data_IF_443433839063
#
_entry.id   IF_443433839063
#
_cell.length_a   1.000
_cell.length_b   1.000
_cell.length_c   1.000
_cell.angle_alpha   90.00
_cell.angle_beta   90.00
_cell.angle_gamma   90.00
#
_symmetry.space_group_name_H-M   'P 1'
#
loop_
_entity.id
_entity.type
_entity.pdbx_description
1 polymer ?
#
# COMPACT_ATOMS: atom_id res chain seq x y z
N UNK A 1 25.95 8.41 1.51
CA UNK A 1 24.67 7.81 1.69
C UNK A 1 24.29 6.71 0.24
N UNK A 2 24.74 5.95 0.60
CA UNK A 2 24.43 4.48 -0.73
C UNK A 2 23.05 4.08 -0.49
N UNK A 3 22.35 4.41 -1.30
CA UNK A 3 20.73 3.45 -1.37
C UNK A 3 21.14 2.26 -0.95
N UNK A 4 19.81 2.40 -0.26
CA UNK A 4 18.66 0.67 -0.22
C UNK A 4 18.83 0.25 -1.25
N UNK A 5 19.99 -0.05 -2.10
CA UNK A 5 19.92 -0.87 -3.21
C UNK A 5 19.85 -2.28 -2.35
N UNK A 6 18.48 -2.64 -2.21
CA UNK A 6 17.66 -4.09 -1.86
C UNK A 6 17.90 -4.97 -3.19
N UNK A 7 19.38 -5.52 -3.35
CA UNK A 7 19.99 -6.32 -4.03
C UNK A 7 19.13 -7.52 -3.57
N UNK A 8 18.11 -7.65 -3.05
CA UNK A 8 16.59 -8.51 -2.38
C UNK A 8 17.12 -9.96 -3.29
N UNK A 9 17.73 -10.18 -4.12
CA UNK A 9 18.08 -11.42 -4.72
C UNK A 9 19.00 -12.58 -4.26
N UNK A 10 20.16 -12.08 -2.57
CA UNK A 10 21.25 -12.91 -2.43
C UNK A 10 20.84 -12.65 -0.97
N UNK A 11 20.34 -12.91 0.19
CA UNK A 11 20.00 -13.10 1.36
C UNK A 11 19.65 -14.31 1.85
N UNK A 12 20.62 -15.61 1.76
CA UNK A 12 19.83 -16.90 2.25
C UNK A 12 21.01 -17.55 2.60
N UNK A 13 21.90 -17.17 2.60
CA UNK A 13 23.73 -17.90 3.12
C UNK A 13 24.36 -16.43 3.69
N UNK A 14 23.82 -16.35 4.81
CA UNK A 14 24.74 -15.66 5.76
C UNK A 14 24.41 -16.29 7.30
N UNK A 15 25.19 -17.74 7.73
CA UNK A 15 24.82 -17.70 9.23
C UNK A 15 24.74 -16.88 10.00
N UNK A 16 24.03 -16.09 10.30
CA UNK A 16 23.53 -15.79 11.33
C UNK A 16 22.49 -15.92 11.82
N UNK A 17 22.22 -16.40 13.05
CA UNK A 17 21.07 -16.81 13.65
C UNK A 17 20.01 -15.60 14.13
N UNK A 18 18.86 -15.43 12.94
CA UNK A 18 18.02 -14.34 12.95
C UNK A 18 17.40 -15.35 14.24
N UNK A 19 17.27 -14.65 15.31
CA UNK A 19 16.01 -15.05 16.23
C UNK A 19 14.27 -14.79 15.51
N UNK A 20 13.68 -15.68 14.81
CA UNK A 20 12.14 -15.59 14.59
C UNK A 20 11.86 -15.00 16.16
N UNK A 21 10.99 -13.95 15.41
CA UNK A 21 10.42 -13.17 16.46
C UNK A 21 8.83 -13.95 16.08
N UNK A 22 7.96 -13.29 17.10
CA UNK A 22 6.41 -14.04 17.10
C UNK A 22 6.02 -13.23 15.85
N UNK A 23 4.45 -13.63 15.76
CA UNK A 23 3.81 -12.73 14.62
C UNK A 23 3.90 -10.94 14.87
N UNK A 24 3.91 -10.67 13.82
CA UNK A 24 4.38 -9.10 13.94
C UNK A 24 2.90 -8.27 14.29
N UNK A 25 3.21 -7.67 15.46
CA UNK A 25 2.11 -6.53 16.19
C UNK A 25 2.13 -5.24 16.31
N UNK A 26 1.33 -4.50 16.05
CA UNK A 26 1.40 -3.14 15.82
C UNK A 26 1.51 -2.56 17.48
N UNK A 27 1.87 -1.37 17.88
CA UNK A 27 2.55 -1.00 18.96
C UNK A 27 1.17 -0.76 20.29
N UNK A 28 1.84 -0.70 21.57
CA UNK A 28 0.82 -0.85 22.57
C UNK A 28 -0.20 0.30 22.57
N UNK A 29 -1.73 -0.72 22.59
CA UNK A 29 -3.02 0.57 22.78
C UNK A 29 -3.82 0.14 21.11
N UNK A 30 -2.88 -0.74 20.65
CA UNK A 30 -3.65 -1.08 18.99
C UNK A 30 -3.66 -2.54 18.84
N UNK A 31 -5.14 -3.01 17.86
CA UNK A 31 -5.36 -4.29 18.15
C UNK A 31 -5.43 -4.61 16.47
N UNK A 32 -5.09 -5.62 16.26
CA UNK A 32 -4.89 -6.28 14.79
C UNK A 32 -6.33 -6.82 14.93
N UNK A 33 -7.10 -6.36 14.01
CA UNK A 33 -8.75 -6.89 13.07
C UNK A 33 -8.46 -7.74 12.41
N UNK A 34 -8.96 -9.19 11.80
CA UNK A 34 -8.90 -9.79 11.03
C UNK A 34 -9.83 -9.37 9.89
N UNK A 35 -9.51 -9.39 8.93
CA UNK A 35 -10.14 -9.03 7.81
C UNK A 35 -11.44 -9.61 7.43
N UNK A 36 -11.07 -11.27 7.57
CA UNK A 36 -12.17 -11.98 7.40
C UNK A 36 -12.94 -12.80 8.35
N UNK A 37 -14.04 -13.15 8.37
CA UNK A 37 -14.67 -13.95 9.51
C UNK A 37 -14.58 -15.50 9.32
N UNK A 38 -13.32 -15.80 8.53
CA UNK A 38 -12.85 -17.56 8.69
C UNK A 38 -12.00 -17.38 7.75
N UNK A 39 -11.72 -18.62 7.09
CA UNK A 39 -10.45 -18.36 6.00
C UNK A 39 -10.84 -18.09 4.82
N UNK A 40 -10.02 -17.11 4.66
CA UNK A 40 -10.03 -16.27 3.50
C UNK A 40 -10.05 -16.69 2.17
N UNK A 41 -10.24 -16.36 1.26
CA UNK A 41 -10.61 -16.93 -0.10
C UNK A 41 -9.76 -16.81 -0.52
N UNK A 42 -9.67 -17.97 -2.01
CA UNK A 42 -8.21 -18.21 -2.68
C UNK A 42 -6.42 -18.54 -1.70
N UNK A 43 -7.28 -19.13 -0.35
CA UNK A 43 -5.95 -19.17 0.60
C UNK A 43 -5.13 -20.30 -0.49
N UNK A 44 -3.95 -19.87 -0.54
CA UNK A 44 -2.53 -20.78 -0.87
C UNK A 44 -2.18 -21.46 0.02
N UNK A 45 -1.56 -22.55 -0.05
CA UNK A 45 -0.13 -23.12 0.80
C UNK A 45 0.63 -22.21 1.03
N UNK A 46 0.96 -21.49 2.23
CA UNK A 46 1.92 -20.91 2.58
C UNK A 46 2.93 -21.35 3.72
N UNK A 47 4.25 -21.65 3.24
CA UNK A 47 4.87 -22.63 4.05
C UNK A 47 5.15 -22.06 5.87
N UNK A 48 4.79 -22.47 6.80
CA UNK A 48 5.34 -22.07 7.92
C UNK A 48 4.76 -20.97 8.33
N UNK A 49 4.60 -20.52 9.55
CA UNK A 49 4.10 -19.16 10.33
C UNK A 49 4.47 -18.01 9.71
N UNK A 50 3.82 -17.03 9.90
CA UNK A 50 4.38 -15.66 9.91
C UNK A 50 5.83 -15.57 10.47
N UNK A 51 6.49 -14.61 9.42
CA UNK A 51 7.96 -14.25 9.98
C UNK A 51 8.24 -12.77 10.02
N UNK A 52 8.58 -12.04 11.45
CA UNK A 52 9.01 -10.78 11.37
C UNK A 52 10.29 -10.79 11.02
N UNK A 53 11.17 -10.25 10.15
CA UNK A 53 12.58 -9.94 10.18
C UNK A 53 12.87 -8.44 10.39
N UNK A 54 13.68 -8.06 11.16
CA UNK A 54 14.46 -6.62 11.48
C UNK A 54 15.53 -6.47 10.56
N UNK A 55 15.58 -5.43 9.53
CA UNK A 55 17.24 -5.36 8.92
C UNK A 55 17.77 -4.14 9.19
N UNK A 56 18.88 -3.58 9.08
CA UNK A 56 19.26 -2.84 9.80
C UNK A 56 21.12 -2.62 8.68
N UNK A 57 20.92 -1.49 7.79
CA UNK A 57 22.40 -1.45 6.87
C UNK A 57 22.88 0.20 8.22
N UNK A 58 24.18 -0.21 7.78
CA UNK A 58 24.89 0.91 8.66
C UNK A 58 24.69 2.13 8.75
N UNK A 59 24.25 2.92 9.17
CA UNK A 59 24.01 4.49 9.18
C UNK A 59 22.17 4.47 9.18
N UNK A 60 21.97 3.56 8.95
CA UNK A 60 20.11 3.58 8.98
C UNK A 60 19.66 2.91 9.71
N UNK A 61 18.22 3.83 10.16
CA UNK A 61 17.50 3.53 10.83
C UNK A 61 16.86 1.77 10.75
N UNK A 62 16.58 0.90 11.92
CA UNK A 62 15.76 -0.51 11.35
C UNK A 62 14.87 -0.43 10.52
N UNK A 63 14.66 -1.70 9.67
CA UNK A 63 13.46 -1.20 9.03
C UNK A 63 12.76 -2.73 9.07
N UNK A 64 11.80 -3.38 9.80
CA UNK A 64 11.09 -4.31 9.49
C UNK A 64 10.19 -4.87 8.69
N UNK A 65 9.71 -6.38 7.98
CA UNK A 65 9.30 -6.34 7.29
C UNK A 65 8.50 -7.62 7.68
N UNK A 66 7.41 -8.03 6.97
CA UNK A 66 7.10 -9.42 7.43
C UNK A 66 6.60 -10.12 6.37
N UNK A 67 6.68 -11.37 6.30
CA UNK A 67 6.68 -12.53 5.47
C UNK A 67 5.46 -13.71 5.88
N UNK A 68 5.11 -14.69 4.68
CA UNK A 68 4.21 -15.18 4.99
C UNK A 68 3.14 -15.29 5.88
N UNK A 69 2.39 -13.85 5.88
CA UNK A 69 0.89 -13.72 5.95
C UNK A 69 0.35 -14.21 5.52
N UNK A 70 -0.80 -15.55 5.72
CA UNK A 70 -1.98 -16.12 5.26
C UNK A 70 -2.70 -15.49 6.43
N UNK A 71 -2.88 -15.27 7.54
CA UNK A 71 -3.78 -14.75 8.19
C UNK A 71 -3.98 -13.11 7.98
N UNK A 72 -4.87 -12.28 6.67
CA UNK A 72 -4.45 -10.76 6.78
C UNK A 72 -5.18 -9.95 7.84
N UNK A 73 -4.89 -8.95 8.19
CA UNK A 73 -5.73 -8.32 9.20
C UNK A 73 -5.49 -6.52 8.88
N UNK A 74 -6.28 -5.97 9.63
CA UNK A 74 -6.03 -4.14 9.87
C UNK A 74 -5.66 -4.05 11.36
N UNK A 75 -4.86 -2.77 11.05
CA UNK A 75 -4.96 -2.08 12.52
C UNK A 75 -5.49 -0.57 12.33
N UNK A 76 -6.85 -0.54 12.84
CA UNK A 76 -7.10 0.82 12.99
C UNK A 76 -6.04 1.86 13.98
N UNK A 77 -5.80 3.05 13.44
CA UNK A 77 -4.97 4.13 14.24
C UNK A 77 -5.65 5.44 13.87
N UNK A 78 -6.56 5.43 15.60
CA UNK A 78 -7.58 6.92 15.60
C UNK A 78 -6.30 8.02 15.66
N UNK A 79 -6.67 9.25 14.81
CA UNK A 79 -6.28 10.56 15.38
C UNK A 79 -6.11 11.23 17.09
N UNK A 80 -5.57 11.65 17.48
CA UNK A 80 -5.36 12.20 18.99
C UNK A 80 -5.66 14.20 18.69
N UNK A 81 -6.74 13.82 18.74
CA UNK A 81 -7.06 15.12 18.97
C UNK A 81 -8.82 15.74 17.75
N UNK A 82 -8.20 16.59 16.49
CA UNK A 82 -9.28 17.19 15.69
C UNK A 82 -9.43 16.05 14.47
N UNK A 83 -9.98 15.49 14.58
CA UNK A 83 -11.01 14.27 13.39
C UNK A 83 -11.59 15.00 12.25
N UNK A 84 -10.75 14.94 11.09
CA UNK A 84 -11.21 15.46 9.65
C UNK A 84 -12.43 14.60 9.26
N UNK A 85 -12.42 13.35 10.05
CA UNK A 85 -13.48 12.69 8.86
C UNK A 85 -13.06 11.36 8.06
N UNK A 86 -12.00 12.31 7.39
CA UNK A 86 -11.05 11.05 6.26
C UNK A 86 -10.90 10.10 7.23
N UNK A 87 -10.47 8.99 5.74
CA UNK A 87 -9.61 7.25 7.01
C UNK A 87 -8.91 7.19 5.48
N UNK A 88 -7.20 7.00 5.62
CA UNK A 88 -6.31 6.13 4.63
C UNK A 88 -5.85 4.78 4.98
N UNK A 89 -6.61 3.76 3.92
CA UNK A 89 -5.92 2.52 4.05
C UNK A 89 -5.05 2.06 3.56
N UNK A 90 -3.46 2.00 4.50
CA UNK A 90 -2.44 2.28 4.07
C UNK A 90 -2.11 0.55 3.43
N UNK A 91 -1.00 0.50 2.14
CA UNK A 91 -0.54 -0.65 1.64
C UNK A 91 0.82 -0.44 1.79
N UNK A 92 1.57 -1.26 2.64
CA UNK A 92 3.22 -1.51 2.42
C UNK A 92 3.14 -2.04 1.76
N UNK A 93 4.82 -1.54 0.76
CA UNK A 93 5.46 -2.17 -0.33
C UNK A 93 6.50 -3.74 0.39
N UNK A 94 7.14 -3.93 -0.79
CA UNK A 94 7.62 -5.38 -0.15
C UNK A 94 7.74 -6.41 -1.63
N UNK A 95 7.38 -6.08 -2.97
CA UNK A 95 7.36 -6.86 -4.03
C UNK A 95 6.08 -7.74 -4.22
N UNK A 96 4.97 -7.74 -3.31
CA UNK A 96 4.21 -8.57 -2.55
C UNK A 96 4.30 -9.98 -2.50
N UNK A 97 5.81 -10.06 -1.81
CA UNK A 97 6.70 -10.92 -1.09
C UNK A 97 6.70 -11.03 0.92
N UNK A 98 6.87 -9.62 0.83
CA UNK A 98 6.82 -8.95 2.09
C UNK A 98 5.95 -7.88 2.22
N UNK A 99 5.71 -7.64 3.57
CA UNK A 99 4.86 -6.42 3.63
C UNK A 99 6.41 -5.20 4.94
N UNK A 100 6.60 -3.98 4.36
CA UNK A 100 7.31 -3.29 5.47
C UNK A 100 6.49 -2.19 6.08
N UNK A 101 6.66 -3.24 7.57
CA UNK A 101 5.33 -2.56 8.34
C UNK A 101 5.54 -1.71 9.08
N UNK A 102 7.20 -0.84 9.35
CA UNK A 102 7.21 0.32 10.18
C UNK A 102 7.12 1.11 8.81
N UNK A 103 8.45 1.82 8.04
CA UNK A 103 8.66 2.51 7.44
C UNK A 103 8.01 2.82 6.02
N UNK A 104 6.71 2.04 5.63
CA UNK A 104 5.83 2.15 4.97
C UNK A 104 4.30 1.50 5.46
N UNK A 105 4.25 1.79 6.67
CA UNK A 105 2.93 1.17 7.28
C UNK A 105 2.88 2.29 8.55
N UNK A 106 3.85 1.46 9.65
CA UNK A 106 3.15 2.76 11.15
C UNK A 106 3.89 3.81 11.35
N UNK A 107 4.85 3.98 10.51
CA UNK A 107 5.26 5.27 10.55
C UNK A 107 4.12 6.51 9.39
N UNK A 108 4.03 5.89 8.36
CA UNK A 108 2.97 6.30 7.94
C UNK A 108 1.65 6.50 8.58
N UNK A 109 0.67 5.86 9.86
CA UNK A 109 -0.26 6.01 10.26
C UNK A 109 0.19 6.83 11.14
N UNK A 110 1.33 7.03 11.92
CA UNK A 110 1.40 8.20 12.86
C UNK A 110 1.81 9.52 11.87
N UNK A 111 1.86 9.66 10.95
CA UNK A 111 1.69 10.96 10.38
C UNK A 111 0.37 11.31 9.82
N UNK A 112 -0.36 10.52 9.51
CA UNK A 112 -1.95 10.55 8.91
C UNK A 112 -2.26 10.86 10.08
N UNK A 113 -2.28 10.54 11.56
CA UNK A 113 -3.29 10.80 12.47
C UNK A 113 -3.18 11.56 12.99
N UNK A 114 -1.34 12.22 13.07
CA UNK A 114 -1.09 13.73 13.32
C UNK A 114 -1.71 14.51 12.57
N UNK A 115 -2.21 14.58 10.97
CA UNK A 115 -3.20 15.38 10.74
C UNK A 115 -4.80 15.42 10.48
N UNK A 116 -4.91 14.64 12.04
CA UNK A 116 -6.29 14.09 12.26
C UNK A 116 -7.16 13.48 11.09
N UNK A 117 -6.50 12.76 10.61
CA UNK A 117 -7.08 11.50 9.11
C UNK A 117 -6.56 10.31 10.21
N UNK A 118 -7.95 9.37 10.27
CA UNK A 118 -7.72 7.81 10.55
C UNK A 118 -6.89 7.28 9.67
N UNK A 119 -5.83 6.22 10.09
CA UNK A 119 -4.78 5.55 9.10
C UNK A 119 -5.57 4.13 9.59
N UNK A 120 -5.79 3.02 8.66
CA UNK A 120 -6.08 2.05 8.79
C UNK A 120 -4.98 0.61 7.97
N UNK A 121 -3.87 0.46 8.28
CA UNK A 121 -3.03 -0.39 8.03
C UNK A 121 -2.98 -2.17 8.09
N UNK A 122 -2.91 -2.06 6.83
CA UNK A 122 -3.22 -3.36 6.17
C UNK A 122 -2.11 -4.22 6.10
N UNK A 123 -2.10 -5.28 6.61
CA UNK A 123 -1.55 -6.73 6.66
C UNK A 123 -1.95 -7.41 5.72
N UNK A 124 -1.78 -7.43 4.59
CA UNK A 124 -2.69 -8.24 3.02
C UNK A 124 -1.51 -9.37 3.08
N UNK A 125 -2.39 -10.47 2.41
CA UNK A 125 -1.14 -11.70 2.05
C UNK A 125 -0.31 -11.36 1.54
N UNK A 126 1.20 -12.18 1.87
CA UNK A 126 2.15 -12.60 0.83
C UNK A 126 2.49 -14.12 1.35
N UNK A 127 3.63 -14.49 0.54
CA UNK A 127 4.21 -16.01 1.02
C UNK A 127 5.90 -15.41 1.66
N UNK A 128 6.26 -14.78 1.84
CA UNK A 128 7.57 -14.36 2.54
C UNK A 128 9.01 -14.89 1.37
N UNK A 129 8.32 -14.92 0.40
CA UNK A 129 9.29 -14.85 -0.53
C UNK A 129 8.76 -14.95 -2.38
N UNK A 130 9.86 -14.57 -3.04
CA UNK A 130 9.60 -14.20 -4.28
C UNK A 130 9.31 -15.37 -5.14
N UNK A 131 9.57 -16.53 -4.79
CA UNK A 131 10.07 -17.85 -5.72
C UNK A 131 8.40 -18.48 -5.31
N UNK A 132 7.91 -18.15 -5.12
CA UNK A 132 6.60 -18.29 -4.28
C UNK A 132 5.73 -18.78 -5.48
N UNK A 133 5.07 -20.02 -6.10
CA UNK A 133 3.93 -20.54 -7.14
C UNK A 133 2.70 -19.28 -7.11
N UNK A 134 2.04 -18.26 -7.61
CA UNK A 134 0.85 -17.53 -7.35
C UNK A 134 1.29 -16.62 -6.47
N UNK A 135 2.39 -16.01 -6.27
CA UNK A 135 2.36 -14.95 -5.78
C UNK A 135 3.07 -13.70 -6.94
N UNK A 136 2.25 -12.12 -6.10
CA UNK A 136 2.70 -11.13 -7.16
C UNK A 136 1.26 -10.35 -7.39
N UNK A 137 1.51 -9.34 -7.78
CA UNK A 137 0.53 -8.65 -8.67
C UNK A 137 -0.60 -9.61 -9.50
N UNK A 138 -1.87 -8.85 -9.43
CA UNK A 138 -3.23 -9.22 -10.28
C UNK A 138 -2.86 -9.20 -11.50
N UNK A 139 -2.81 -9.79 -12.45
CA UNK A 139 -4.18 -11.49 -12.31
C UNK A 139 -3.10 -12.27 -11.34
N UNK A 140 -1.34 -12.54 -11.49
CA UNK A 140 -1.28 -13.70 -11.16
C UNK A 140 -1.43 -14.22 -9.96
N UNK A 141 -1.92 -13.28 -8.62
CA UNK A 141 -2.25 -13.95 -7.50
C UNK A 141 -3.43 -12.60 -7.34
N UNK A 142 -4.39 -13.38 -6.44
CA UNK A 142 -5.69 -12.42 -6.23
C UNK A 142 -5.86 -11.37 -5.13
N UNK A 143 -5.18 -12.35 -4.13
CA UNK A 143 -4.96 -12.55 -2.88
C UNK A 143 -5.23 -10.99 -2.37
N UNK A 144 -3.66 -10.20 -2.50
CA UNK A 144 -3.77 -8.78 -2.25
C UNK A 144 -4.97 -8.10 -2.48
N UNK A 145 -5.48 -7.85 -3.92
CA UNK A 145 -6.00 -7.17 -4.17
C UNK A 145 -7.82 -7.98 -3.49
N UNK A 146 -7.79 -9.06 -3.41
CA UNK A 146 -9.18 -9.15 -2.43
C UNK A 146 -8.74 -8.84 -1.09
N UNK A 147 -7.78 -9.14 -0.35
CA UNK A 147 -7.40 -8.05 0.84
C UNK A 147 -7.75 -6.73 1.20
N UNK A 148 -7.88 -6.26 0.04
CA UNK A 148 -7.92 -4.46 -0.25
C UNK A 148 -8.78 -4.11 -1.29
N UNK A 149 -9.70 -5.10 -1.27
CA UNK A 149 -11.46 -5.15 -1.88
C UNK A 149 -11.60 -4.78 -0.30
N UNK A 150 -11.75 -6.04 0.38
CA UNK A 150 -12.37 -5.86 2.10
C UNK A 150 -12.24 -5.36 2.58
N UNK A 151 -10.85 -4.88 2.95
CA UNK A 151 -10.60 -3.79 4.30
C UNK A 151 -11.27 -2.55 3.52
N UNK A 152 -11.28 -1.99 2.41
CA UNK A 152 -11.90 -0.98 1.97
C UNK A 152 -13.67 -0.88 2.41
N UNK A 153 -13.92 -1.61 2.30
CA UNK A 153 -15.47 -2.02 2.28
C UNK A 153 -15.83 -2.07 4.35
N UNK A 154 -14.90 -3.15 5.35
CA UNK A 154 -14.89 -2.42 5.90
C UNK A 154 -14.65 -1.57 6.57
N UNK A 155 -13.90 -0.37 6.47
CA UNK A 155 -13.63 0.53 6.64
C UNK A 155 -14.67 1.38 6.12
N UNK A 156 -15.71 1.34 5.29
CA UNK A 156 -16.99 1.92 4.54
C UNK A 156 -18.29 1.73 5.58
N UNK A 157 -17.77 0.23 6.20
CA UNK A 157 -19.05 -0.09 7.05
C UNK A 157 -18.81 0.19 8.32
N UNK A 158 -17.60 -0.13 9.09
CA UNK A 158 -17.48 1.01 9.88
C UNK A 158 -17.43 2.37 10.60
N UNK A 159 -17.51 3.22 9.62
CA UNK A 159 -17.42 4.51 9.10
C UNK A 159 -17.87 5.31 10.28
N UNK A 160 -19.22 4.98 10.74
CA UNK A 160 -19.93 5.74 12.01
C UNK A 160 -19.13 5.27 13.12
N UNK A 161 -18.98 4.11 13.45
CA UNK A 161 -18.08 3.92 14.60
C UNK A 161 -16.82 4.60 15.03
N UNK A 162 -16.58 4.53 14.23
CA UNK A 162 -14.77 5.69 13.92
C UNK A 162 -14.69 6.48 13.42
N UNK A 163 -15.77 7.21 13.12
CA UNK A 163 -15.80 9.03 12.88
C UNK A 163 -15.08 8.87 11.46
N UNK A 164 -15.31 8.55 10.95
CA UNK A 164 -15.19 7.97 9.46
C UNK A 164 -16.42 9.12 9.07
N UNK A 165 -16.32 9.63 7.62
CA UNK A 165 -17.48 10.33 6.39
C UNK A 165 -16.91 8.71 5.32
N UNK A 166 -17.99 8.42 4.93
CA UNK A 166 -17.74 7.04 4.35
C UNK A 166 -17.81 7.48 2.71
N UNK A 167 -17.90 8.59 2.41
CA UNK A 167 -17.29 9.67 1.06
C UNK A 167 -15.96 9.87 1.51
N UNK A 168 -15.11 9.85 2.48
CA UNK A 168 -13.79 10.01 2.87
C UNK A 168 -12.93 9.33 3.10
N UNK A 169 -12.69 8.10 2.02
CA UNK A 169 -12.02 6.99 2.44
C UNK A 169 -11.25 6.59 1.06
N UNK A 170 -9.27 7.49 1.20
CA UNK A 170 -8.84 7.02 0.58
C UNK A 170 -7.94 5.53 0.84
N UNK A 171 -7.10 5.51 -0.07
CA UNK A 171 -5.77 4.58 0.09
C UNK A 171 -4.60 4.70 -0.34
N UNK A 172 -3.58 4.63 0.08
CA UNK A 172 -2.00 4.93 0.05
C UNK A 172 -1.08 3.78 0.08
N UNK A 173 -0.23 3.86 -0.78
CA UNK A 173 0.71 2.57 -0.98
C UNK A 173 1.74 3.34 -1.38
N UNK A 174 3.01 2.05 -1.44
CA UNK A 174 4.60 2.33 -2.03
C UNK A 174 4.40 1.21 -2.76
N UNK A 175 5.33 1.04 -3.67
CA UNK A 175 5.94 0.26 -4.59
C UNK A 175 4.92 -1.09 -4.94
N UNK A 176 4.85 -2.18 -4.80
CA UNK A 176 4.15 -2.96 -4.51
C UNK A 176 2.37 -2.77 -3.77
N UNK A 177 2.55 -1.74 -2.81
CA UNK A 177 1.14 -1.64 -2.34
C UNK A 177 0.95 -0.03 -3.17
N UNK A 178 1.73 0.76 -3.90
CA UNK A 178 1.09 1.45 -4.92
C UNK A 178 0.70 1.10 -6.22
N UNK A 179 0.91 0.11 -6.33
CA UNK A 179 0.24 -0.94 -7.41
C UNK A 179 -1.06 -1.35 -6.67
N UNK A 180 -1.37 -2.09 -6.07
CA UNK A 180 -2.43 -2.38 -4.96
C UNK A 180 -3.00 -0.92 -4.91
N UNK A 181 -2.84 0.17 -4.58
CA UNK A 181 -3.72 1.50 -5.28
C UNK A 181 -4.62 1.67 -6.23
N UNK A 182 -3.33 1.35 -7.47
CA UNK A 182 -4.23 1.58 -8.42
C UNK A 182 -5.16 0.69 -9.10
N UNK A 183 -4.44 -1.16 -8.57
CA UNK A 183 -5.43 -2.00 -8.75
C UNK A 183 -7.09 -2.08 -8.14
N UNK A 184 -7.26 -1.65 -6.86
CA UNK A 184 -8.24 -1.41 -6.17
C UNK A 184 -9.26 -0.18 -6.14
N UNK A 185 -8.32 1.06 -6.81
CA UNK A 185 -8.78 2.06 -7.51
C UNK A 185 -9.39 1.54 -8.76
N UNK A 186 -9.36 0.70 -9.66
CA UNK A 186 -9.90 0.75 -10.80
C UNK A 186 -10.58 -0.57 -10.97
N UNK A 187 -10.28 -1.81 -10.07
CA UNK A 187 -11.37 -3.25 -10.22
C UNK A 187 -12.40 -2.96 -9.27
N UNK A 188 -12.75 -1.91 -8.83
CA UNK A 188 -13.87 -1.70 -7.43
C UNK A 188 -15.30 -2.34 -8.04
N UNK A 189 -16.02 -2.20 -9.35
CA UNK A 189 -16.69 -2.75 -9.91
C UNK A 189 -17.65 -4.25 -9.76
N UNK A 190 -16.25 -4.61 -9.45
CA UNK A 190 -16.77 -6.59 -9.36
C UNK A 190 -15.19 -7.04 -8.12
N UNK A 191 -15.82 -7.62 -6.76
CA UNK A 191 -15.20 -7.99 -5.64
C UNK A 191 -14.53 -9.47 -6.31
N UNK A 192 -13.50 -9.72 -6.41
CA UNK A 192 -12.80 -10.86 -6.74
C UNK A 192 -13.46 -12.14 -5.96
N UNK A 193 -14.13 -12.04 -4.89
CA UNK A 193 -14.36 -13.14 -4.06
C UNK A 193 -15.68 -12.56 -3.75
N UNK A 194 -16.62 -14.00 -3.03
CA UNK A 194 -18.07 -13.98 -2.82
C UNK A 194 -17.71 -13.33 -1.79
N UNK A 195 -18.99 -12.46 -1.64
CA UNK A 195 -19.69 -12.15 -0.17
C UNK A 195 -19.84 -12.76 1.47
N UNK A 196 -19.08 -12.16 2.22
CA UNK A 196 -19.04 -13.14 3.27
C UNK A 196 -19.79 -12.26 4.56
N UNK A 197 -20.03 -11.55 4.46
CA UNK A 197 -21.08 -10.68 5.45
C UNK A 197 -21.80 -9.34 4.87
N UNK A 198 -22.15 -8.63 5.47
CA UNK A 198 -23.15 -7.50 6.02
C UNK A 198 -21.90 -6.01 4.94
N UNK A 199 -20.90 -6.35 5.72
CA UNK A 199 -19.42 -5.22 5.38
C UNK A 199 -19.54 -5.46 4.04
N UNK A 200 -19.40 -6.56 3.20
CA UNK A 200 -19.57 -6.88 1.12
C UNK A 200 -20.50 -6.63 0.65
N UNK A 201 -21.50 -5.27 1.00
CA UNK A 201 -22.76 -4.63 0.29
C UNK A 201 -22.14 -3.36 0.47
N UNK A 202 -21.16 -2.75 0.97
CA UNK A 202 -20.62 -1.38 0.80
C UNK A 202 -19.66 -1.21 0.01
N UNK A 203 -19.60 -0.32 -0.91
CA UNK A 203 -18.41 0.21 -1.68
C UNK A 203 -16.73 -0.09 -1.64
N UNK A 204 -15.99 -1.37 -2.43
CA UNK A 204 -15.08 -1.08 -2.06
C UNK A 204 -14.03 -0.35 -2.87
N UNK A 205 -14.94 1.17 -3.60
CA UNK A 205 -13.97 2.23 -4.10
C UNK A 205 -13.73 2.89 -3.21
N UNK A 206 -12.08 3.36 -3.67
CA UNK A 206 -11.90 4.25 -2.51
C UNK A 206 -12.11 6.18 -3.14
N UNK A 207 -12.57 6.69 -2.62
CA UNK A 207 -12.84 8.41 -2.62
C UNK A 207 -11.45 9.06 -3.38
N UNK A 208 -10.33 8.42 -2.66
CA UNK A 208 -9.10 9.19 -3.59
C UNK A 208 -7.97 7.89 -3.34
N UNK A 209 -6.80 8.24 -4.19
CA UNK A 209 -5.54 7.38 -4.13
C UNK A 209 -4.10 8.09 -3.93
N UNK A 210 -3.52 7.47 -3.11
CA UNK A 210 -1.71 8.07 -3.41
C UNK A 210 -0.59 7.12 -3.74
N UNK A 211 -0.68 6.82 -5.10
CA UNK A 211 0.47 5.86 -5.47
C UNK A 211 2.04 6.69 -5.37
N UNK A 212 2.96 5.88 -4.55
CA UNK A 212 4.27 6.52 -4.15
C UNK A 212 5.01 5.24 -5.15
N UNK A 213 6.07 5.88 -5.83
CA UNK A 213 6.91 4.69 -6.31
C UNK A 213 6.21 3.39 -6.65
N UNK A 214 5.45 3.66 -7.61
CA UNK A 214 4.06 2.27 -8.31
C UNK A 214 5.41 1.20 -8.74
N UNK A 215 5.11 -0.09 -8.40
CA UNK A 215 5.53 -1.08 -9.28
C UNK A 215 4.34 -1.57 -10.26
N UNK A 216 5.09 -2.28 -11.33
CA UNK A 216 3.80 -3.35 -11.82
C UNK A 216 2.97 -2.97 -12.72
N UNK A 217 2.98 -1.56 -12.79
CA UNK A 217 2.13 -0.41 -13.75
C UNK A 217 2.29 -1.03 -15.52
N UNK A 218 3.18 -1.76 -15.48
CA UNK A 218 3.13 -2.28 -16.76
C UNK A 218 3.34 -3.71 -17.43
N UNK A 219 3.10 -4.22 -18.57
CA UNK A 219 3.92 -5.81 -18.85
C UNK A 219 4.89 -5.51 -18.83
N UNK A 220 5.35 -6.84 -18.38
CA UNK A 220 7.34 -6.86 -18.28
C UNK A 220 7.17 -7.31 -19.77
N UNK A 221 6.56 -7.56 -20.29
CA UNK A 221 7.00 -8.12 -21.62
C UNK A 221 6.33 -6.91 -23.06
N UNK A 222 5.73 -6.29 -22.50
CA UNK A 222 5.94 -5.19 -23.71
C UNK A 222 6.77 -3.83 -23.65
N UNK A 223 7.37 -3.54 -25.05
CA UNK A 223 8.31 -2.86 -25.34
C UNK A 223 7.57 -1.27 -25.35
N UNK A 224 6.35 -1.69 -25.44
CA UNK A 224 5.35 -0.15 -25.74
C UNK A 224 5.09 0.60 -24.44
N UNK A 225 4.64 1.75 -24.76
CA UNK A 225 4.57 2.19 -23.23
C UNK A 225 3.17 2.05 -23.28
N UNK A 226 2.83 1.42 -22.72
CA UNK A 226 1.18 0.49 -22.15
C UNK A 226 1.32 0.36 -20.98
N UNK A 227 -0.22 0.84 -20.21
CA UNK A 227 -0.52 0.08 -18.89
C UNK A 227 -1.01 -0.83 -19.46
N UNK A 228 -0.92 -1.40 -17.91
CA UNK A 228 -0.86 -3.14 -17.55
C UNK A 228 -2.74 -2.80 -18.00
N UNK A 229 -3.24 -4.30 -18.81
CA UNK A 229 -4.73 -4.03 -18.87
C UNK A 229 -5.16 -4.35 -17.69
N UNK A 230 -4.11 -5.17 -16.69
CA UNK A 230 -5.54 -5.40 -15.24
C UNK A 230 -5.40 -3.99 -14.05
N UNK A 231 -4.90 -3.16 -14.82
CA UNK A 231 -5.37 -1.78 -13.91
C UNK A 231 -6.26 -0.72 -15.01
N UNK A 232 -7.69 -1.38 -15.23
CA UNK A 232 -8.28 -0.47 -16.68
C UNK A 232 -9.20 0.23 -15.79
N UNK A 233 -8.63 1.36 -16.25
CA UNK A 233 -8.71 2.96 -15.54
C UNK A 233 -9.76 3.18 -16.60
N UNK A 234 -10.93 3.93 -15.77
CA UNK A 234 -12.12 4.46 -16.56
C UNK A 234 -12.59 5.57 -15.77
N UNK A 235 -13.13 6.81 -16.26
CA UNK A 235 -13.57 7.77 -15.79
C UNK A 235 -14.17 7.84 -14.45
N UNK A 236 -14.73 6.79 -13.96
CA UNK A 236 -14.88 6.39 -12.15
C UNK A 236 -13.67 6.28 -11.43
N UNK A 237 -12.91 6.01 -12.27
CA UNK A 237 -11.78 5.45 -11.06
C UNK A 237 -11.17 7.03 -10.25
N UNK A 238 -11.25 6.90 -8.98
CA UNK A 238 -10.95 8.02 -8.19
C UNK A 238 -10.13 9.34 -8.47
N UNK A 239 -9.87 10.45 -8.01
CA UNK A 239 -8.51 11.16 -7.94
C UNK A 239 -7.36 10.41 -7.23
N UNK A 240 -6.38 10.82 -8.32
CA UNK A 240 -5.02 10.12 -7.82
C UNK A 240 -3.88 11.05 -7.56
N UNK A 241 -2.94 11.08 -6.63
CA UNK A 241 -1.72 11.10 -6.42
C UNK A 241 -0.56 10.22 -7.03
N UNK A 242 0.31 11.02 -7.66
CA UNK A 242 1.26 10.18 -7.78
C UNK A 242 2.75 10.72 -7.39
N UNK A 243 3.68 10.01 -6.99
CA UNK A 243 5.27 10.67 -6.81
C UNK A 243 6.21 9.70 -7.08
N UNK A 244 7.25 9.87 -7.72
CA UNK A 244 8.15 8.64 -7.84
C UNK A 244 9.66 9.83 -8.37
N UNK A 245 10.95 9.20 -8.17
CA UNK A 245 11.97 9.66 -8.44
C UNK A 245 12.94 8.67 -9.92
N UNK A 246 13.13 9.68 -10.70
CA UNK A 246 13.89 9.50 -11.63
C UNK A 246 14.94 8.48 -11.75
N UNK A 247 16.19 8.50 -10.62
CA UNK A 247 16.82 7.37 -10.28
C UNK A 247 16.40 6.04 -9.59
N UNK A 248 14.63 5.55 -9.71
CA UNK A 248 14.42 4.76 -8.98
C UNK A 248 14.95 3.59 -9.59
N UNK A 249 16.23 2.65 -9.02
CA UNK A 249 16.94 1.37 -9.33
C UNK A 249 15.66 0.07 -9.23
N UNK A 250 14.51 0.17 -8.50
CA UNK A 250 13.64 -0.77 -8.73
C UNK A 250 12.49 -0.65 -9.68
N UNK A 251 11.60 0.27 -9.27
CA UNK A 251 10.40 0.43 -9.92
C UNK A 251 10.83 1.85 -11.25
N UNK A 252 11.32 1.56 -12.47
CA UNK A 252 11.02 2.51 -13.18
C UNK A 252 10.15 3.78 -13.13
N UNK A 253 10.61 5.13 -13.68
CA UNK A 253 9.58 5.87 -13.53
C UNK A 253 8.60 5.73 -14.60
N UNK A 254 9.16 4.94 -15.64
CA UNK A 254 7.82 4.63 -16.83
C UNK A 254 6.50 4.28 -16.08
N UNK A 255 6.73 3.29 -14.77
CA UNK A 255 5.83 2.98 -14.07
C UNK A 255 4.27 4.36 -13.76
N UNK A 256 5.06 5.22 -13.24
CA UNK A 256 4.11 6.62 -12.91
C UNK A 256 3.78 6.74 -14.29
N UNK A 257 4.91 7.15 -15.20
CA UNK A 257 4.08 8.05 -16.27
C UNK A 257 2.95 7.08 -17.08
N UNK A 258 2.82 5.98 -16.75
CA UNK A 258 2.06 5.20 -17.94
C UNK A 258 0.70 5.43 -17.81
N UNK A 259 0.82 5.55 -15.79
CA UNK A 259 -0.70 5.60 -15.11
C UNK A 259 -1.11 6.97 -15.73
N UNK A 260 0.08 7.45 -15.36
CA UNK A 260 -0.63 9.19 -15.81
C UNK A 260 -1.01 9.75 -16.48
N UNK A 261 -0.85 9.05 -17.48
CA UNK A 261 -1.34 9.15 -18.99
C UNK A 261 -2.72 8.36 -19.33
N UNK A 262 -2.60 7.21 -18.76
CA UNK A 262 -4.15 6.73 -18.62
C UNK A 262 -5.15 7.22 -18.15
N UNK A 263 -4.86 7.57 -17.19
CA UNK A 263 -5.67 8.67 -15.65
C UNK A 263 -6.06 10.14 -16.47
N UNK A 264 -4.91 10.70 -17.16
CA UNK A 264 -5.43 11.95 -18.21
C UNK A 264 -6.04 11.61 -19.34
N UNK A 265 -5.85 10.40 -19.83
CA UNK A 265 -6.84 10.33 -21.30
C UNK A 265 -8.29 9.68 -20.45
N UNK A 266 -8.57 9.21 -19.57
CA UNK A 266 -9.50 8.57 -18.49
C UNK A 266 -10.48 10.29 -18.54
N UNK A 267 -9.98 11.20 -18.07
CA UNK A 267 -10.15 12.22 -17.56
C UNK A 267 -10.91 12.18 -15.98
N UNK A 268 -9.84 11.15 -15.62
CA UNK A 268 -9.45 11.14 -14.34
C UNK A 268 -8.49 12.58 -13.37
N UNK A 269 -8.86 13.57 -12.62
CA UNK A 269 -8.24 13.97 -11.70
C UNK A 269 -7.08 13.41 -11.40
N UNK A 270 -5.53 14.26 -11.61
CA UNK A 270 -4.59 13.31 -11.44
C UNK A 270 -3.18 14.66 -11.19
N UNK A 271 -2.76 13.94 -9.98
CA UNK A 271 -1.60 15.29 -9.89
C UNK A 271 -0.21 14.10 -9.57
N UNK A 272 1.04 14.54 -10.00
CA UNK A 272 1.91 13.81 -10.08
C UNK A 272 3.58 14.65 -9.99
N UNK A 273 4.26 14.33 -8.81
CA UNK A 273 5.40 14.71 -8.95
C UNK A 273 6.43 13.96 -9.38
N UNK A 274 7.36 14.16 -9.67
CA UNK A 274 8.47 13.13 -10.17
C UNK A 274 9.87 14.38 -9.96
N UNK A 275 10.90 13.38 -9.21
CA UNK A 275 12.18 13.96 -8.81
C UNK A 275 13.32 13.32 -9.56
N UNK A 276 14.33 14.42 -9.93
CA UNK A 276 15.42 13.74 -10.23
C UNK A 276 16.50 12.64 -9.91
N UNK A 277 16.02 12.87 -8.02
CA UNK A 277 16.93 11.91 -6.94
C UNK A 277 15.88 11.86 -5.96
N UNK A 278 16.17 10.26 -5.61
CA UNK A 278 15.23 9.76 -4.63
C UNK A 278 15.42 8.80 -4.13
N UNK A 279 15.43 7.56 -5.08
CA UNK A 279 15.01 6.03 -5.05
C UNK A 279 14.45 5.55 -4.93
N UNK A 280 14.61 4.16 -4.26
CA UNK A 280 13.16 3.40 -4.12
C UNK A 280 12.92 3.57 -2.33
N UNK A 281 11.42 3.22 -2.44
CA UNK A 281 11.58 2.39 -0.46
C UNK A 281 12.02 3.93 0.86
N UNK A 282 11.89 4.82 0.18
CA UNK A 282 12.83 6.28 1.10
C UNK A 282 10.95 5.92 2.18
N UNK A 283 9.79 5.77 1.97
CA UNK A 283 8.74 5.92 3.09
C UNK A 283 8.39 7.02 3.32
N UNK A 284 8.20 7.70 5.21
CA UNK A 284 8.52 8.83 5.72
C UNK A 284 9.91 9.53 6.18
N UNK A 285 10.86 8.59 5.76
CA UNK A 285 12.21 8.85 6.51
C UNK A 285 13.15 9.91 5.87
N UNK A 286 13.65 11.08 6.54
CA UNK A 286 14.38 11.75 5.75
C UNK A 286 15.47 11.00 4.92
N UNK A 287 15.35 12.14 3.91
CA UNK A 287 16.64 11.96 3.05
C UNK A 287 17.33 13.41 2.58
N UNK A 288 18.57 13.47 1.84
CA UNK A 288 19.16 14.79 1.71
C UNK A 288 18.37 15.16 0.56
N UNK A 289 17.13 14.58 -0.10
CA UNK A 289 16.73 14.82 -1.32
C UNK A 289 15.84 15.54 -0.93
N UNK A 290 14.85 16.42 -2.16
CA UNK A 290 13.80 17.09 -1.82
C UNK A 290 12.28 16.27 -2.14
N UNK A 291 12.60 15.12 -2.45
CA UNK A 291 11.78 13.84 -2.33
C UNK A 291 11.16 14.07 -0.90
N UNK A 292 12.13 14.18 -0.11
CA UNK A 292 11.53 14.24 1.53
C UNK A 292 10.26 14.91 2.21
N UNK A 293 9.64 16.00 1.08
CA UNK A 293 9.13 17.02 1.08
C UNK A 293 7.54 16.15 1.19
N UNK A 294 7.64 15.16 0.29
CA UNK A 294 6.34 14.45 -0.31
C UNK A 294 5.29 14.12 0.58
N UNK A 295 5.27 14.19 2.31
CA UNK A 295 4.29 14.10 2.64
C UNK A 295 3.14 15.60 2.50
N UNK A 296 4.05 17.11 3.00
CA UNK A 296 3.65 18.26 2.89
C UNK A 296 2.97 18.46 1.55
N UNK A 297 2.96 17.58 0.11
CA UNK A 297 2.35 18.12 -0.93
C UNK A 297 1.12 17.01 -0.96
N UNK A 298 1.09 16.02 -0.45
CA UNK A 298 -0.24 15.03 0.05
C UNK A 298 -1.48 15.46 0.88
N UNK A 299 -0.62 16.43 2.49
CA UNK A 299 -1.46 17.02 2.88
C UNK A 299 -2.28 17.99 2.31
N UNK A 300 -1.70 18.84 0.99
CA UNK A 300 -1.77 19.76 0.30
C UNK A 300 -2.86 19.38 -1.04
N UNK A 301 -2.62 18.69 -1.38
CA UNK A 301 -3.77 17.91 -2.52
C UNK A 301 -4.82 17.26 -1.90
N UNK A 302 -4.85 16.80 -0.44
CA UNK A 302 -5.90 16.53 0.25
C UNK A 302 -7.18 17.56 1.04
N UNK A 303 -6.31 18.82 0.75
CA UNK A 303 -6.89 20.02 1.04
C UNK A 303 -8.08 20.92 -0.60
N UNK A 304 -6.58 20.41 -1.16
CA UNK A 304 -7.43 20.70 -2.91
C UNK A 304 -8.98 20.13 -2.88
N UNK A 305 -8.76 18.76 -3.12
CA UNK A 305 -9.52 18.17 -3.21
C UNK A 305 -10.51 17.86 -2.39
N UNK A 306 -10.98 18.78 -1.46
CA UNK A 306 -11.87 18.37 -0.09
C UNK A 306 -12.27 17.09 0.78
N UNK A 307 -10.92 16.54 0.77
CA UNK A 307 -10.79 15.52 1.78
C UNK A 307 -10.55 15.88 2.66
N UNK A 308 -9.94 17.27 3.62
CA UNK A 308 -9.65 17.52 4.41
C UNK A 308 -9.82 18.89 4.78
N UNK A 309 -10.16 19.41 5.72
CA UNK A 309 -10.35 20.76 5.65
C UNK A 309 -9.11 22.12 4.98
N UNK A 310 -9.45 23.13 4.58
CA UNK A 310 -8.80 23.74 3.77
C UNK A 310 -7.95 24.29 5.37
#
# INVERSE_FOLDING_TARGET
>A
MKLLVFALCVVFEIGGVHAQTPDWQPSAGHTQIPIWPSTAPDAGPIAGPEVTTTVQDPGDPPATFVGRVSRPSMTVYSPKGTNTGAAVVVFPGGGYWVLFMDLEGTEVCDWLTSKGITCVLLKYRVPGENRFPRSGAYPKSPVALEDAQRTVGLVRFHAAEWGVDPHKIGVLGFSAGGHLVAAVSTNFKRRLYKAVDAADRESCRPDFGVALYPGHMMENTSRQFELNPYVPVTKETPPMFLLQAEDDPIDPVKNSLVYYYALKRAGVPVEMHLYAQGGHGFGLRPTTFPITGWPQLVETWLRTIGMIPK
#
